data_IF_770157137333
#
_entry.id   IF_770157137333
#
_cell.length_a   1.000
_cell.length_b   1.000
_cell.length_c   1.000
_cell.angle_alpha   90.00
_cell.angle_beta   90.00
_cell.angle_gamma   90.00
#
_symmetry.space_group_name_H-M   'P 1'
#
loop_
_entity.id
_entity.type
_entity.pdbx_description
1 polymer ?
#
# COMPACT_ATOMS: atom_id res chain seq x y z
N UNK A 1 15.63 -9.21 0.56
CA UNK A 1 15.67 -7.59 0.15
C UNK A 1 15.90 -6.66 1.26
N UNK A 2 16.98 -5.71 1.05
CA UNK A 2 17.03 -4.64 2.27
C UNK A 2 15.63 -3.68 2.13
N UNK A 3 14.91 -3.06 3.38
CA UNK A 3 14.29 -2.38 3.42
C UNK A 3 14.64 -1.19 2.25
N UNK A 4 15.68 -0.44 2.49
CA UNK A 4 15.88 0.68 1.47
C UNK A 4 16.42 0.67 0.35
N UNK A 5 16.67 -0.94 -0.34
CA UNK A 5 16.34 -1.24 -1.82
C UNK A 5 14.76 -1.06 -2.50
N UNK A 6 14.28 -1.52 -1.54
CA UNK A 6 13.01 -1.81 -1.84
C UNK A 6 11.97 -0.14 -1.91
N UNK A 7 12.38 0.79 -1.27
CA UNK A 7 11.93 1.98 -1.16
C UNK A 7 12.43 2.54 -2.55
N UNK A 8 13.75 2.01 -3.12
CA UNK A 8 14.60 2.49 -3.90
C UNK A 8 13.68 2.21 -5.53
N UNK A 9 13.32 0.95 -5.33
CA UNK A 9 12.85 0.17 -6.62
C UNK A 9 11.49 0.97 -6.88
N UNK A 10 10.58 1.63 -6.02
CA UNK A 10 9.46 1.94 -5.25
C UNK A 10 9.56 3.21 -6.40
N UNK A 11 10.75 4.21 -5.60
CA UNK A 11 10.52 5.50 -6.34
C UNK A 11 11.18 5.10 -7.76
N UNK A 12 11.94 4.57 -8.04
CA UNK A 12 12.25 4.47 -9.79
C UNK A 12 10.86 4.29 -10.46
N UNK A 13 10.07 2.86 -10.53
CA UNK A 13 8.84 2.38 -10.75
C UNK A 13 7.90 3.57 -10.85
N UNK A 14 7.70 4.58 -9.75
CA UNK A 14 6.71 5.76 -9.91
C UNK A 14 7.37 7.09 -10.70
N UNK A 15 8.52 6.97 -11.11
CA UNK A 15 9.24 7.96 -11.60
C UNK A 15 9.11 7.57 -13.34
N UNK A 16 9.02 6.50 -13.40
CA UNK A 16 9.22 5.67 -14.78
C UNK A 16 7.65 5.61 -15.41
N UNK A 17 6.38 5.27 -14.73
CA UNK A 17 5.06 5.73 -15.16
C UNK A 17 4.59 7.33 -14.79
N UNK A 18 4.92 7.91 -14.35
CA UNK A 18 4.47 9.36 -14.19
C UNK A 18 5.25 10.21 -15.21
N UNK A 19 4.90 10.00 -16.45
CA UNK A 19 5.88 10.72 -17.58
C UNK A 19 5.48 12.33 -17.61
N UNK A 20 4.43 12.61 -17.33
CA UNK A 20 3.93 14.27 -17.20
C UNK A 20 5.08 14.82 -15.90
N UNK A 21 4.41 16.24 -16.16
CA UNK A 21 5.12 17.11 -14.85
C UNK A 21 4.50 16.59 -13.59
N UNK A 22 4.91 16.12 -12.47
CA UNK A 22 4.38 15.92 -11.43
C UNK A 22 4.92 16.99 -9.73
N UNK A 23 4.16 16.63 -8.76
CA UNK A 23 4.93 17.28 -7.91
C UNK A 23 5.57 16.03 -6.82
N UNK A 24 4.18 15.33 -6.29
CA UNK A 24 4.16 14.65 -5.12
C UNK A 24 3.21 13.82 -5.60
N UNK A 25 3.46 11.89 -5.10
CA UNK A 25 2.94 11.44 -5.23
C UNK A 25 3.04 10.41 -3.94
N UNK A 26 1.60 9.81 -3.87
CA UNK A 26 1.22 9.53 -2.90
C UNK A 26 0.52 7.69 -3.04
N UNK A 27 1.19 6.75 -2.43
CA UNK A 27 1.17 5.77 -3.39
C UNK A 27 0.89 4.26 -1.30
N UNK A 28 -0.25 4.17 -1.45
CA UNK A 28 -0.81 2.95 -0.37
C UNK A 28 -0.35 1.72 -0.69
N UNK A 29 0.23 1.12 0.59
CA UNK A 29 0.49 -0.71 0.09
C UNK A 29 0.26 -1.06 1.25
N UNK A 30 -0.51 -1.98 1.11
CA UNK A 30 -1.57 -2.78 2.08
C UNK A 30 -1.07 -4.49 1.94
N UNK A 31 -0.59 -5.00 2.90
CA UNK A 31 -0.04 -6.23 3.26
C UNK A 31 -1.03 -7.03 3.34
N UNK A 32 -1.40 -8.77 2.59
CA UNK A 32 -2.44 -9.39 2.91
C UNK A 32 -1.49 -10.43 3.69
N UNK A 33 -2.19 -10.43 4.73
CA UNK A 33 -0.68 -12.16 5.26
C UNK A 33 -1.85 -13.66 5.04
N UNK A 34 -2.81 -13.05 4.57
CA UNK A 34 -3.39 -14.65 3.94
C UNK A 34 -3.16 -15.29 2.54
N UNK A 35 -2.85 -14.19 1.96
CA UNK A 35 -1.56 -14.66 0.40
C UNK A 35 -0.41 -14.14 0.59
N UNK A 36 -0.25 -13.74 1.56
CA UNK A 36 1.07 -13.01 1.84
C UNK A 36 2.25 -11.95 0.27
N UNK A 37 1.02 -11.53 -0.28
CA UNK A 37 0.97 -10.47 -1.46
C UNK A 37 0.44 -9.15 -1.04
N UNK A 38 1.76 -8.08 -1.55
CA UNK A 38 0.68 -6.43 -0.80
C UNK A 38 0.19 -6.02 -2.05
N UNK A 39 -1.05 -5.36 -2.08
CA UNK A 39 -1.30 -4.69 -2.75
C UNK A 39 -1.16 -3.32 -2.43
N UNK A 40 -1.22 -2.22 -3.76
CA UNK A 40 -0.75 -1.17 -3.68
C UNK A 40 -2.09 -0.38 -4.65
N UNK A 41 -2.35 1.26 -4.39
CA UNK A 41 -3.01 1.98 -4.98
C UNK A 41 -2.76 3.76 -4.47
N UNK A 42 -2.73 4.58 -5.55
CA UNK A 42 -1.80 6.04 -4.96
C UNK A 42 -2.60 6.88 -5.90
N UNK A 43 -2.34 7.99 -5.84
CA UNK A 43 -2.43 9.14 -6.87
C UNK A 43 -1.32 10.48 -6.57
N UNK A 44 -1.07 10.89 -7.67
CA UNK A 44 0.28 11.99 -7.73
C UNK A 44 -0.80 13.47 -8.00
N UNK A 45 -0.04 14.63 -8.02
CA UNK A 45 -0.32 15.61 -8.32
C UNK A 45 0.21 16.20 -9.27
N UNK A 46 -0.39 16.34 -10.68
CA UNK A 46 0.24 16.77 -11.62
C UNK A 46 0.69 18.76 -11.24
N UNK A 47 1.14 18.90 -12.59
CA UNK A 47 2.19 20.37 -12.35
C UNK A 47 0.71 21.34 -12.53
N UNK A 48 -0.57 20.80 -11.99
CA UNK A 48 -1.45 21.88 -11.85
C UNK A 48 -1.69 22.26 -10.16
N UNK A 49 -1.50 21.35 -9.50
CA UNK A 49 -1.87 20.75 -8.27
C UNK A 49 -3.23 19.59 -8.25
N UNK A 50 -3.59 18.75 -9.62
CA UNK A 50 -4.94 18.24 -9.16
C UNK A 50 -4.34 16.61 -9.12
N UNK A 51 -5.08 16.04 -8.14
CA UNK A 51 -4.88 14.92 -8.03
C UNK A 51 -5.29 14.01 -9.35
N UNK A 52 -4.33 13.21 -9.65
CA UNK A 52 -4.39 12.14 -10.97
C UNK A 52 -4.60 10.74 -10.00
N UNK A 53 -4.83 9.67 -10.67
CA UNK A 53 -4.64 8.82 -10.34
C UNK A 53 -3.28 8.05 -10.76
N UNK A 54 -2.62 6.75 -9.90
CA UNK A 54 -1.19 6.34 -10.11
C UNK A 54 -1.58 5.07 -10.75
N UNK A 55 -1.23 5.05 -12.01
CA UNK A 55 -1.24 3.52 -12.33
C UNK A 55 -0.37 3.02 -10.87
N UNK A 56 -0.71 1.43 -11.00
CA UNK A 56 0.25 0.70 -9.72
C UNK A 56 0.52 -0.59 -10.70
N UNK A 57 0.44 -0.32 -11.72
CA UNK A 57 0.92 -1.59 -12.66
C UNK A 57 2.54 -1.63 -12.38
N UNK A 58 3.31 -1.69 -11.96
CA UNK A 58 4.68 -1.55 -11.51
C UNK A 58 5.07 -3.10 -12.35
N UNK A 59 6.18 -3.27 -12.29
CA UNK A 59 7.12 -4.54 -12.77
C UNK A 59 7.02 -5.76 -11.48
N UNK A 60 6.73 -6.79 -11.79
CA UNK A 60 6.57 -8.02 -10.70
C UNK A 60 7.24 -7.84 -9.88
N UNK A 61 8.53 -7.61 -10.84
CA UNK A 61 9.73 -7.37 -9.10
C UNK A 61 9.67 -6.75 -8.34
N UNK A 62 8.95 -5.37 -8.40
CA UNK A 62 8.74 -4.48 -7.28
C UNK A 62 7.68 -5.19 -6.61
N UNK A 63 6.33 -5.72 -7.41
CA UNK A 63 5.54 -5.85 -6.53
C UNK A 63 5.61 -7.22 -5.75
N UNK A 64 6.66 -8.16 -6.04
CA UNK A 64 7.14 -9.56 -5.30
C UNK A 64 8.08 -8.83 -4.17
N UNK A 65 8.62 -7.95 -4.56
CA UNK A 65 9.24 -6.95 -3.16
C UNK A 65 9.11 -6.29 -1.94
N UNK A 66 7.25 -5.71 -2.13
CA UNK A 66 6.56 -5.04 -1.28
C UNK A 66 6.20 -6.06 -0.37
N UNK A 67 6.03 -7.23 0.01
CA UNK A 67 5.76 -8.04 1.37
C UNK A 67 6.72 -7.74 2.29
N UNK A 68 8.24 -7.82 1.47
CA UNK A 68 9.26 -7.58 2.52
C UNK A 68 9.74 -6.43 3.86
N UNK A 69 8.45 -5.80 2.97
CA UNK A 69 8.62 -4.48 3.31
C UNK A 69 8.11 -4.85 4.76
N UNK A 70 6.75 -5.37 5.58
CA UNK A 70 6.36 -5.35 6.27
C UNK A 70 7.29 -6.23 7.21
N UNK A 71 7.57 -7.56 6.63
CA UNK A 71 8.63 -8.60 6.90
C UNK A 71 9.73 -8.49 7.68
N UNK A 72 10.37 -7.28 6.80
CA UNK A 72 11.50 -6.74 7.49
C UNK A 72 11.75 -6.27 9.08
N UNK A 73 10.33 -4.94 8.75
CA UNK A 73 9.81 -3.93 9.57
C UNK A 73 9.75 -5.15 11.39
N UNK A 74 8.87 -6.19 11.12
CA UNK A 74 8.62 -7.42 12.04
C UNK A 74 10.08 -8.20 12.83
N UNK A 75 11.04 -8.14 11.89
CA UNK A 75 11.97 -8.44 12.21
C UNK A 75 13.31 -8.08 12.53
N UNK A 76 13.29 -7.07 12.37
CA UNK A 76 13.82 -5.41 12.90
C UNK A 76 13.05 -5.06 14.39
N UNK A 77 11.90 -5.73 14.90
CA UNK A 77 11.40 -5.79 16.11
C UNK A 77 10.47 -4.74 16.57
N UNK A 78 10.06 -3.79 15.24
CA UNK A 78 9.12 -2.77 14.91
C UNK A 78 7.84 -3.49 15.41
N UNK A 79 6.76 -2.39 15.83
CA UNK A 79 5.58 -2.57 15.90
C UNK A 79 4.94 -3.29 14.49
N UNK A 80 4.15 -4.43 15.07
CA UNK A 80 3.08 -4.77 13.58
C UNK A 80 2.66 -3.53 13.32
N UNK A 81 2.27 -3.12 11.41
CA UNK A 81 2.10 -2.77 10.87
C UNK A 81 1.21 -3.86 9.21
N UNK A 82 0.08 -3.58 8.84
CA UNK A 82 -0.19 -4.14 7.79
C UNK A 82 -1.25 -3.34 6.58
N UNK A 83 -0.57 -1.61 6.64
CA UNK A 83 -0.15 -0.55 5.73
C UNK A 83 0.86 0.11 5.67
N UNK A 84 1.07 0.57 4.71
CA UNK A 84 1.92 1.70 5.05
C UNK A 84 1.51 2.75 3.79
N UNK A 85 1.90 4.15 3.91
CA UNK A 85 2.05 4.88 2.74
C UNK A 85 3.02 5.44 2.74
N UNK A 86 3.48 5.43 1.30
CA UNK A 86 4.76 6.10 0.98
C UNK A 86 4.46 7.41 0.25
N UNK A 87 5.32 8.68 0.22
CA UNK A 87 5.35 9.92 0.07
C UNK A 87 6.24 9.84 -0.85
N UNK A 88 6.19 10.21 -2.30
CA UNK A 88 7.60 10.55 -3.08
C UNK A 88 7.42 12.14 -3.89
N UNK A 89 8.61 12.39 -3.82
CA UNK A 89 8.56 13.43 -4.58
C UNK A 89 8.82 13.84 -6.13
N UNK A 90 8.42 14.43 -6.74
CA UNK A 90 9.54 13.96 -8.26
C UNK A 90 10.50 14.32 -8.44
N UNK A 91 11.42 14.65 -7.44
CA UNK A 91 12.76 14.89 -7.43
C UNK A 91 13.23 12.89 -6.77
N UNK A 92 13.15 12.14 -6.23
CA UNK A 92 12.83 10.89 -5.79
C UNK A 92 12.75 11.09 -4.25
N UNK A 93 13.35 12.24 -3.47
CA UNK A 93 12.63 12.33 -2.28
C UNK A 93 11.58 10.94 -1.63
N UNK A 94 11.44 10.69 -0.81
CA UNK A 94 10.58 9.75 -0.32
C UNK A 94 10.45 9.94 1.24
N UNK A 95 9.09 9.96 1.53
CA UNK A 95 8.64 9.64 3.35
C UNK A 95 8.01 8.26 3.19
N UNK A 96 7.92 7.99 4.80
CA UNK A 96 7.17 6.72 4.70
C UNK A 96 6.34 6.61 6.49
N UNK A 97 5.39 6.30 6.34
CA UNK A 97 4.57 6.06 7.32
C UNK A 97 3.59 4.93 7.16
N UNK A 98 3.87 4.01 8.62
CA UNK A 98 3.50 2.94 8.75
C UNK A 98 2.39 3.14 10.01
N UNK A 99 1.39 2.28 9.45
CA UNK A 99 0.07 1.76 10.68
C UNK A 99 -0.70 0.79 10.41
N UNK A 100 -1.17 0.66 11.58
CA UNK A 100 -1.91 -0.73 11.89
C UNK A 100 -3.50 -0.27 11.56
N UNK A 101 -4.09 -0.81 10.60
CA UNK A 101 -5.54 -0.52 10.23
C UNK A 101 -5.76 -2.25 10.71
N UNK A 102 -6.66 -1.84 12.05
CA UNK A 102 -7.59 -2.97 12.57
C UNK A 102 -9.19 -3.63 11.08
N UNK A 103 -9.56 -2.84 10.02
CA UNK A 103 -10.31 -3.55 10.16
C UNK A 103 -9.74 -4.02 8.55
N UNK A 104 -8.61 -3.79 7.93
CA UNK A 104 -7.34 -4.71 7.31
C UNK A 104 -7.77 -6.17 7.83
N UNK A 105 -6.91 -6.08 9.00
CA UNK A 105 -6.58 -6.85 9.83
C UNK A 105 -7.86 -7.85 9.92
N UNK A 106 -9.00 -7.40 11.19
CA UNK A 106 -10.41 -8.36 10.54
C UNK A 106 -10.84 -9.16 9.40
N UNK A 107 -10.62 -8.02 8.64
CA UNK A 107 -10.42 -8.69 7.04
C UNK A 107 -10.35 -9.61 6.50
N UNK A 108 -8.54 -9.90 6.80
CA UNK A 108 -8.05 -10.78 6.50
C UNK A 108 -7.81 -12.16 7.77
N UNK A 109 -8.58 -11.38 8.97
CA UNK A 109 -8.52 -12.96 9.43
C UNK A 109 -10.05 -13.65 8.76
N UNK A 110 -11.20 -12.74 8.57
CA UNK A 110 -12.40 -13.38 8.30
C UNK A 110 -12.13 -14.22 6.68
N UNK A 111 -11.69 -13.83 5.73
CA UNK A 111 -10.95 -14.37 4.69
C UNK A 111 -10.11 -15.60 5.10
N UNK A 112 -9.15 -15.76 5.78
CA UNK A 112 -8.12 -17.07 6.63
C UNK A 112 -9.25 -17.93 6.81
N UNK A 113 -10.31 -17.64 7.71
CA UNK A 113 -10.80 -18.40 8.28
C UNK A 113 -12.09 -18.64 7.01
N UNK A 114 -11.81 -18.62 6.21
CA UNK A 114 -12.84 -19.27 4.90
C UNK A 114 -14.36 -18.15 4.68
N UNK A 115 -14.56 -17.48 5.25
CA UNK A 115 -15.46 -16.15 5.29
C UNK A 115 -15.59 -15.71 3.98
N UNK A 116 -17.03 -15.27 3.42
CA UNK A 116 -17.31 -15.05 2.31
C UNK A 116 -16.91 -13.08 2.14
N UNK A 117 -16.89 -12.73 1.27
CA UNK A 117 -17.01 -11.35 0.86
C UNK A 117 -18.39 -10.97 1.15
N UNK A 118 -19.34 -11.37 0.95
CA UNK A 118 -21.04 -11.01 1.80
C UNK A 118 -21.02 -10.80 3.41
N UNK A 119 -20.07 -11.82 4.04
CA UNK A 119 -20.53 -11.81 5.30
C UNK A 119 -19.35 -10.77 5.67
N UNK A 120 -18.13 -10.37 5.17
CA UNK A 120 -17.63 -9.54 5.04
C UNK A 120 -18.26 -7.67 5.11
N UNK A 121 -18.71 -7.77 4.10
CA UNK A 121 -19.41 -6.83 3.88
C UNK A 121 -20.55 -6.28 5.13
N UNK A 122 -21.14 -7.16 5.74
CA UNK A 122 -21.99 -7.32 7.01
C UNK A 122 -21.44 -6.84 8.22
N UNK A 123 -19.98 -7.73 8.40
CA UNK A 123 -19.47 -7.43 9.56
C UNK A 123 -18.58 -5.74 9.57
N UNK A 124 -18.37 -5.04 8.33
CA UNK A 124 -18.05 -4.11 8.29
C UNK A 124 -19.05 -3.25 8.05
N UNK A 125 -20.28 -3.06 7.84
CA UNK A 125 -21.17 -2.19 8.36
C UNK A 125 -21.35 -2.03 9.57
N UNK A 126 -21.35 -3.77 10.53
CA UNK A 126 -22.01 -3.80 11.45
C UNK A 126 -20.82 -3.15 12.28
N UNK A 127 -19.27 -3.04 12.39
CA UNK A 127 -18.25 -2.81 13.15
C UNK A 127 -17.94 -1.84 13.01
N UNK A 128 -17.52 -1.28 11.45
CA UNK A 128 -17.23 -0.17 11.41
C UNK A 128 -18.22 1.42 10.28
N UNK A 129 -19.39 0.55 10.06
CA UNK A 129 -20.23 1.89 9.70
C UNK A 129 -20.63 2.49 8.40
N UNK A 130 -19.57 1.44 7.40
CA UNK A 130 -19.50 1.66 6.15
C UNK A 130 -20.65 1.21 5.14
N UNK A 131 -21.53 1.94 4.64
CA UNK A 131 -22.05 1.46 3.59
C UNK A 131 -21.64 1.42 1.97
N UNK A 132 -21.59 0.46 1.82
CA UNK A 132 -21.03 0.88 0.50
C UNK A 132 -22.39 1.60 -0.49
N UNK A 133 -22.12 2.97 -1.35
CA UNK A 133 -22.67 3.55 -2.23
C UNK A 133 -23.08 2.67 -3.36
#
# INVERSE_FOLDING_TARGET
>A
MKTETIYELVVTAVQELIAEPWTIAELNIRYLSSSHEAECDGTYLDASGEAQVLSTDFPDEVLDALPFLFVNRANDGNPPTNSLQMTISAQGRFAVDYEWDQEIQDEDDHFTKGGTAKEWLKIRQEKYGYTPE
#
